data_IF_211046416868
#
_entry.id   IF_211046416868
#
_cell.length_a   1.000
_cell.length_b   1.000
_cell.length_c   1.000
_cell.angle_alpha   90.00
_cell.angle_beta   90.00
_cell.angle_gamma   90.00
#
_symmetry.space_group_name_H-M   'P 1'
#
loop_
_entity.id
_entity.type
_entity.pdbx_description
1 polymer ?
#
# COMPACT_ATOMS: atom_id res chain seq x y z
N UNK A 1 -30.83 10.43 -45.12
CA UNK A 1 -31.25 9.34 -44.35
C UNK A 1 -30.57 7.97 -44.29
N UNK A 2 -29.98 7.53 -43.27
CA UNK A 2 -29.32 6.65 -42.66
C UNK A 2 -28.09 6.31 -41.62
N UNK A 3 -28.79 6.33 -40.65
CA UNK A 3 -28.06 5.79 -39.44
C UNK A 3 -27.75 4.50 -39.16
N UNK A 4 -26.21 4.43 -39.93
CA UNK A 4 -25.72 3.38 -39.74
C UNK A 4 -26.57 2.49 -37.79
N UNK A 5 -27.17 1.78 -37.60
CA UNK A 5 -27.09 1.07 -36.62
C UNK A 5 -25.81 0.34 -36.07
N UNK A 6 -25.49 0.53 -34.67
CA UNK A 6 -24.67 -0.17 -33.94
C UNK A 6 -24.66 -2.09 -34.09
N UNK A 7 -23.85 -2.58 -34.57
CA UNK A 7 -23.68 -4.15 -34.70
C UNK A 7 -23.29 -4.02 -32.71
N UNK A 8 -24.78 -4.27 -32.25
CA UNK A 8 -24.89 -4.99 -31.08
C UNK A 8 -23.93 -6.85 -31.34
N UNK A 9 -23.10 -7.09 -30.75
CA UNK A 9 -22.43 -8.44 -30.84
C UNK A 9 -23.66 -9.46 -30.34
N UNK A 10 -23.01 -10.36 -31.39
CA UNK A 10 -24.13 -11.72 -31.02
C UNK A 10 -24.37 -12.37 -30.10
N UNK A 11 -24.05 -11.94 -28.91
CA UNK A 11 -23.63 -12.71 -28.10
C UNK A 11 -25.23 -11.82 -26.56
N UNK A 12 -25.92 -13.28 -26.61
CA UNK A 12 -27.10 -12.82 -25.40
C UNK A 12 -26.48 -12.01 -24.11
N UNK A 13 -25.11 -12.37 -23.40
CA UNK A 13 -24.59 -11.57 -22.24
C UNK A 13 -24.52 -10.32 -22.58
N UNK A 14 -23.94 -9.64 -23.55
CA UNK A 14 -23.19 -8.35 -24.07
C UNK A 14 -25.03 -7.39 -24.54
N UNK A 15 -25.50 -8.12 -24.84
CA UNK A 15 -27.11 -7.57 -24.56
C UNK A 15 -28.08 -7.05 -23.68
N UNK A 16 -27.93 -8.03 -22.62
CA UNK A 16 -27.99 -7.69 -21.19
C UNK A 16 -27.59 -6.85 -20.71
N UNK A 17 -26.21 -7.10 -20.92
CA UNK A 17 -25.06 -5.84 -20.43
C UNK A 17 -25.27 -4.49 -20.81
N UNK A 18 -25.81 -4.07 -22.15
CA UNK A 18 -26.16 -3.19 -23.23
C UNK A 18 -27.27 -2.12 -22.61
N UNK A 19 -28.38 -3.35 -22.15
CA UNK A 19 -29.98 -2.22 -21.90
C UNK A 19 -29.90 -2.62 -20.03
N UNK A 20 -28.67 -2.94 -19.30
CA UNK A 20 -29.28 -2.82 -17.80
C UNK A 20 -27.79 -1.94 -17.39
N UNK A 21 -27.00 -1.21 -18.10
CA UNK A 21 -25.49 -0.11 -18.11
C UNK A 21 -26.32 1.17 -17.89
N UNK A 22 -25.87 1.96 -16.65
CA UNK A 22 -26.33 3.17 -16.95
C UNK A 22 -24.94 4.00 -17.67
N UNK A 23 -24.87 4.46 -18.68
CA UNK A 23 -24.37 5.12 -19.67
C UNK A 23 -23.65 6.58 -18.64
N UNK A 24 -24.56 7.21 -17.84
CA UNK A 24 -24.12 8.37 -16.87
C UNK A 24 -23.15 7.82 -15.72
N UNK A 25 -23.47 7.06 -15.13
CA UNK A 25 -22.46 6.26 -14.17
C UNK A 25 -21.50 5.32 -14.48
N UNK A 26 -21.51 4.89 -15.57
CA UNK A 26 -20.88 3.80 -16.18
C UNK A 26 -20.86 2.53 -15.46
N UNK A 27 -22.11 2.56 -14.35
CA UNK A 27 -22.42 0.74 -13.92
C UNK A 27 -22.94 -0.13 -14.43
N UNK A 28 -22.76 -1.28 -14.18
CA UNK A 28 -23.12 -2.94 -14.43
C UNK A 28 -24.42 -2.66 -14.42
N UNK A 29 -25.48 -3.64 -14.82
CA UNK A 29 -26.51 -4.06 -14.42
C UNK A 29 -26.53 -4.95 -12.74
N UNK A 30 -25.29 -5.93 -12.59
CA UNK A 30 -25.45 -6.29 -11.16
C UNK A 30 -24.79 -5.05 -9.86
N UNK A 31 -23.84 -4.17 -10.58
CA UNK A 31 -23.48 -3.00 -9.41
C UNK A 31 -24.77 -2.60 -9.49
N UNK A 32 -26.03 -1.55 -10.17
CA UNK A 32 -27.09 -1.28 -9.43
C UNK A 32 -27.86 -2.30 -8.99
N UNK A 33 -27.62 -3.42 -8.89
CA UNK A 33 -28.34 -4.11 -8.38
C UNK A 33 -27.93 -4.85 -6.72
N UNK A 34 -26.24 -4.41 -6.65
CA UNK A 34 -25.75 -4.46 -5.50
C UNK A 34 -26.27 -3.24 -4.70
N UNK A 35 -26.21 -2.14 -5.18
CA UNK A 35 -27.00 -0.80 -4.48
C UNK A 35 -28.15 -0.74 -4.23
N UNK A 36 -29.06 -1.24 -5.08
CA UNK A 36 -30.20 -1.23 -4.31
C UNK A 36 -30.90 -2.31 -3.15
N UNK A 37 -29.85 -3.80 -3.48
CA UNK A 37 -29.83 -4.46 -2.58
C UNK A 37 -29.80 -3.76 -0.99
N UNK A 38 -28.47 -3.08 -0.87
CA UNK A 38 -27.97 -1.89 -0.20
C UNK A 38 -29.27 -0.65 0.32
N UNK A 39 -30.03 -0.51 -0.27
CA UNK A 39 -30.51 0.43 -0.19
C UNK A 39 -29.83 1.96 -0.45
N UNK A 40 -28.80 1.89 -1.59
CA UNK A 40 -28.34 3.05 -1.64
C UNK A 40 -28.08 3.81 -2.82
N UNK A 41 -28.20 4.81 -3.32
CA UNK A 41 -28.23 5.32 -5.02
C UNK A 41 -26.57 5.67 -5.18
N UNK A 42 -26.45 5.44 -6.26
CA UNK A 42 -25.65 5.62 -7.73
C UNK A 42 -25.13 7.18 -7.12
N UNK A 43 -24.11 7.63 -6.71
CA UNK A 43 -23.42 8.50 -6.80
C UNK A 43 -22.11 8.69 -7.56
N UNK A 44 -21.59 8.01 -7.27
CA UNK A 44 -20.06 8.06 -7.62
C UNK A 44 -20.27 7.66 -9.28
N UNK A 45 -19.31 7.74 -10.28
CA UNK A 45 -18.89 7.23 -11.60
C UNK A 45 -17.53 6.41 -11.84
N UNK A 46 -18.55 4.76 -12.15
CA UNK A 46 -17.46 3.99 -11.78
C UNK A 46 -16.39 3.94 -13.18
N UNK A 47 -15.02 4.30 -12.55
CA UNK A 47 -13.63 5.33 -13.51
C UNK A 47 -12.59 3.70 -13.12
N UNK A 48 -13.21 3.16 -12.22
CA UNK A 48 -11.78 1.77 -12.23
C UNK A 48 -12.07 0.82 -13.04
N UNK A 49 -11.48 0.08 -13.59
CA UNK A 49 -11.36 -1.44 -14.11
C UNK A 49 -10.44 -2.59 -13.22
N UNK A 50 -11.08 -3.55 -12.94
CA UNK A 50 -9.94 -4.54 -12.38
C UNK A 50 -8.64 -4.22 -12.52
N UNK A 51 -7.76 -4.03 -13.48
CA UNK A 51 -6.00 -4.11 -13.00
C UNK A 51 -5.54 -2.54 -13.65
N UNK A 52 -7.05 -1.24 -13.35
CA UNK A 52 -6.61 0.14 -13.22
C UNK A 52 -6.68 0.05 -11.77
N UNK A 53 -7.43 -0.58 -11.01
CA UNK A 53 -8.01 -0.58 -9.39
C UNK A 53 -6.42 -1.42 -8.69
N UNK A 54 -6.03 -2.72 -8.97
CA UNK A 54 -4.48 -3.23 -8.94
C UNK A 54 -3.93 -2.55 -8.88
N UNK A 55 -3.37 -1.33 -9.81
CA UNK A 55 -2.27 -0.71 -10.23
C UNK A 55 -2.21 0.26 -9.13
N UNK A 56 -3.94 0.82 -8.80
CA UNK A 56 -4.08 1.66 -7.99
C UNK A 56 -3.30 1.40 -6.44
N UNK A 57 -4.17 0.06 -6.22
CA UNK A 57 -3.63 0.00 -5.01
C UNK A 57 -2.47 -0.57 -4.48
N UNK A 58 -1.60 -0.88 -5.80
CA UNK A 58 -0.32 -1.67 -5.86
C UNK A 58 0.58 -0.14 -5.53
N UNK A 59 0.30 0.74 -6.06
CA UNK A 59 0.85 1.87 -5.84
C UNK A 59 0.42 2.56 -4.65
N UNK A 60 -0.83 3.09 -4.03
CA UNK A 60 -0.81 3.21 -2.65
C UNK A 60 -0.42 2.72 -1.73
N UNK A 61 -0.21 0.86 -1.70
CA UNK A 61 0.96 0.66 -0.14
C UNK A 61 2.09 1.04 -1.14
N UNK A 62 2.49 0.55 -2.06
CA UNK A 62 3.96 0.69 -2.62
C UNK A 62 4.79 0.04 -1.18
N UNK A 63 4.38 -0.90 -1.01
CA UNK A 63 5.45 -1.60 -0.10
C UNK A 63 6.99 -2.17 0.02
N UNK A 64 7.39 -1.98 -1.43
CA UNK A 64 8.48 -2.25 -1.72
C UNK A 64 9.60 -0.44 -1.22
N UNK A 65 9.07 0.07 -1.79
CA UNK A 65 9.84 1.32 -1.02
C UNK A 65 9.76 1.59 0.61
N UNK A 66 8.53 1.32 1.36
CA UNK A 66 8.67 1.49 2.26
C UNK A 66 9.51 0.19 3.00
N UNK A 67 9.56 -1.16 2.82
CA UNK A 67 10.69 -1.93 3.17
C UNK A 67 12.43 -1.65 2.68
N UNK A 68 12.41 -0.94 1.80
CA UNK A 68 13.49 -0.19 1.46
C UNK A 68 13.79 0.66 2.42
N UNK A 69 13.31 1.55 2.82
CA UNK A 69 13.88 3.03 3.69
C UNK A 69 13.64 2.73 5.24
N UNK A 70 12.58 1.81 5.39
CA UNK A 70 11.74 2.10 7.03
C UNK A 70 12.66 1.14 7.40
N UNK A 71 13.30 0.46 7.67
CA UNK A 71 14.01 -0.62 7.64
C UNK A 71 14.92 -0.70 9.32
N UNK A 72 15.09 0.67 9.67
CA UNK A 72 15.72 0.75 11.33
C UNK A 72 15.19 -0.01 12.50
N UNK A 73 14.13 0.25 12.33
CA UNK A 73 13.72 -0.64 13.61
C UNK A 73 13.79 -2.39 13.44
N UNK A 74 13.76 -3.06 12.71
CA UNK A 74 13.73 -4.37 12.29
C UNK A 74 15.61 -4.33 12.45
N UNK A 75 16.09 -3.91 12.03
CA UNK A 75 17.52 -4.66 12.22
C UNK A 75 18.04 -3.51 13.19
N UNK A 76 17.98 -2.60 13.93
CA UNK A 76 18.17 -2.15 15.71
C UNK A 76 17.55 -3.41 16.61
N UNK A 77 16.28 -3.70 16.10
CA UNK A 77 15.58 -4.80 17.30
C UNK A 77 15.26 -6.11 16.35
N UNK A 78 16.12 -6.83 16.85
CA UNK A 78 15.88 -8.00 15.94
C UNK A 78 17.41 -8.25 14.86
N UNK A 79 17.97 -7.13 14.25
CA UNK A 79 18.79 -7.45 13.31
C UNK A 79 18.63 -8.14 11.71
N UNK A 80 19.24 -8.35 11.40
CA UNK A 80 19.12 -8.79 9.56
C UNK A 80 17.76 -10.26 9.68
N UNK A 81 17.94 -10.91 10.27
CA UNK A 81 17.08 -12.06 10.58
C UNK A 81 15.58 -11.39 10.74
N UNK A 82 15.42 -10.49 11.61
CA UNK A 82 14.06 -10.19 11.89
C UNK A 82 13.74 -9.10 11.10
N UNK A 83 14.43 -8.71 9.86
CA UNK A 83 13.82 -7.27 8.74
C UNK A 83 13.03 -9.02 7.79
N UNK A 84 14.08 -10.13 7.63
CA UNK A 84 13.04 -10.96 6.78
C UNK A 84 12.37 -11.53 7.21
N UNK A 85 12.75 -12.29 8.44
CA UNK A 85 11.55 -13.55 8.99
C UNK A 85 9.90 -12.80 9.20
N UNK A 86 10.10 -11.38 9.62
CA UNK A 86 8.94 -10.40 9.88
C UNK A 86 8.17 -10.12 8.89
N UNK A 87 8.99 -10.05 7.35
CA UNK A 87 7.95 -10.35 6.42
C UNK A 87 7.13 -11.45 6.23
N UNK A 88 7.76 -12.34 6.63
CA UNK A 88 7.23 -13.68 6.39
C UNK A 88 6.12 -14.13 7.14
N UNK A 89 6.45 -13.68 8.37
CA UNK A 89 5.03 -14.64 9.67
C UNK A 89 4.10 -12.96 9.84
N UNK A 90 4.56 -11.84 9.26
CA UNK A 90 3.68 -10.74 8.83
C UNK A 90 2.76 -10.90 7.43
N UNK A 91 3.39 -11.61 6.31
CA UNK A 91 2.60 -11.95 5.35
C UNK A 91 1.35 -12.97 5.35
N UNK A 92 1.87 -14.09 6.17
CA UNK A 92 0.80 -14.98 6.80
C UNK A 92 -0.27 -14.62 8.05
N UNK A 93 0.21 -13.70 9.04
CA UNK A 93 -0.90 -13.18 9.53
C UNK A 93 -1.91 -11.98 8.72
N UNK A 94 -1.24 -11.63 7.79
CA UNK A 94 -2.53 -10.78 7.04
C UNK A 94 -3.22 -11.35 6.08
N UNK A 95 -3.00 -12.96 5.66
CA UNK A 95 -3.95 -13.53 5.02
C UNK A 95 -5.37 -13.42 5.44
N UNK A 96 -5.54 -13.97 6.48
CA UNK A 96 -6.95 -13.78 7.26
C UNK A 96 -7.64 -12.81 7.21
N UNK A 97 -6.66 -11.31 7.69
CA UNK A 97 -7.19 -10.48 7.75
C UNK A 97 -7.85 -9.74 6.19
N UNK A 98 -7.13 -10.23 5.13
CA UNK A 98 -7.65 -9.66 3.52
C UNK A 98 -8.62 -10.58 3.62
N UNK A 99 -8.38 -12.25 3.55
CA UNK A 99 -9.85 -12.92 3.34
C UNK A 99 -11.13 -12.61 3.58
N UNK A 100 -11.21 -11.64 5.15
CA UNK A 100 -12.22 -11.50 5.57
C UNK A 100 -12.64 -9.71 5.02
N UNK A 101 -11.83 -9.20 5.11
CA UNK A 101 -12.01 -7.90 3.72
C UNK A 101 -12.51 -8.12 2.94
N UNK A 102 -11.88 -9.01 2.15
CA UNK A 102 -12.65 -9.44 0.79
C UNK A 102 -14.07 -10.49 0.61
N UNK A 103 -14.36 -11.15 1.81
CA UNK A 103 -15.82 -11.61 1.90
C UNK A 103 -16.97 -10.66 2.32
N UNK A 104 -16.35 -9.27 3.01
CA UNK A 104 -17.46 -8.51 3.17
C UNK A 104 -17.31 -7.63 2.12
N UNK A 105 -16.15 -7.13 2.00
CA UNK A 105 -16.40 -6.46 0.18
C UNK A 105 -16.95 -7.09 -0.90
N UNK A 106 -16.98 -8.15 -0.82
CA UNK A 106 -18.06 -9.38 -2.12
C UNK A 106 -19.36 -9.07 -1.27
N UNK A 107 -19.87 -9.10 -0.29
CA UNK A 107 -21.40 -9.05 0.29
C UNK A 107 -22.02 -7.58 0.39
N UNK A 108 -20.91 -6.05 0.53
CA UNK A 108 -21.38 -5.40 0.57
C UNK A 108 -20.44 -4.14 0.28
N UNK A 109 -20.18 -4.21 -1.40
CA UNK A 109 -19.09 -3.30 -1.56
C UNK A 109 -19.08 -2.08 -1.48
N UNK A 110 -19.29 -1.25 -0.20
CA UNK A 110 -19.52 0.37 0.41
C UNK A 110 -18.22 0.94 0.30
N UNK A 111 -18.03 2.12 -0.17
CA UNK A 111 -17.08 2.90 0.08
C UNK A 111 -16.42 3.32 1.54
N UNK A 112 -17.55 2.58 2.70
CA UNK A 112 -17.76 3.21 3.70
C UNK A 112 -16.96 1.94 4.37
N UNK A 113 -16.44 0.80 3.74
CA UNK A 113 -15.62 -0.11 4.21
C UNK A 113 -15.98 -0.60 5.71
N UNK A 114 -14.88 -0.97 6.46
CA UNK A 114 -14.85 -1.42 7.75
C UNK A 114 -16.10 -0.60 9.07
N UNK A 115 -16.17 0.31 8.55
CA UNK A 115 -17.25 1.15 9.61
C UNK A 115 -18.77 0.21 9.19
N UNK A 116 -19.13 0.78 8.10
CA UNK A 116 -20.53 0.30 7.46
C UNK A 116 -20.38 -1.05 7.95
N UNK A 117 -19.57 -2.44 7.14
CA UNK A 117 -19.69 -3.71 7.64
C UNK A 117 -19.85 -4.37 9.64
N UNK A 118 -18.97 -3.33 10.11
CA UNK A 118 -19.20 -3.53 11.61
C UNK A 118 -20.78 -3.05 11.99
N UNK A 119 -21.21 -2.18 10.96
CA UNK A 119 -22.45 -1.59 11.43
C UNK A 119 -23.88 -2.73 10.90
N UNK A 120 -23.25 -3.66 9.75
CA UNK A 120 -24.09 -3.89 8.96
C UNK A 120 -24.32 -5.69 10.20
N UNK A 121 -22.87 -6.28 10.62
CA UNK A 121 -23.08 -7.39 10.86
C UNK A 121 -22.57 -7.49 12.48
N UNK A 122 -22.02 -6.43 12.76
CA UNK A 122 -22.25 -6.90 14.52
C UNK A 122 -23.67 -6.61 15.00
N UNK A 123 -23.98 -7.50 16.23
CA UNK A 123 -24.78 -7.72 17.28
C UNK A 123 -25.62 -5.99 17.35
N UNK A 124 -26.83 -5.98 17.45
CA UNK A 124 -27.82 -4.66 17.67
C UNK A 124 -27.51 -3.99 18.80
N UNK A 125 -26.68 -4.70 20.00
CA UNK A 125 -26.58 -3.86 21.57
C UNK A 125 -24.85 -3.08 21.23
N UNK A 126 -24.71 -3.75 20.27
CA UNK A 126 -22.91 -2.73 20.07
C UNK A 126 -22.70 -2.54 18.69
N UNK A 127 -23.33 -2.63 18.11
CA UNK A 127 -23.17 -2.04 16.83
C UNK A 127 -23.22 -0.46 16.61
N UNK A 128 -23.74 0.41 17.11
CA UNK A 128 -23.30 1.48 17.11
C UNK A 128 -22.27 2.35 18.14
N UNK A 129 -21.81 1.69 19.15
CA UNK A 129 -20.50 2.05 19.69
C UNK A 129 -19.32 0.88 18.75
N UNK A 130 -19.35 0.40 17.92
CA UNK A 130 -18.38 -0.16 17.14
C UNK A 130 -18.06 -0.21 16.04
N UNK A 131 -19.56 0.09 15.07
CA UNK A 131 -19.07 0.90 13.66
C UNK A 131 -18.52 2.41 14.35
N UNK A 132 -18.23 3.16 15.67
CA UNK A 132 -17.96 4.36 15.67
C UNK A 132 -16.88 4.07 15.85
N UNK A 133 -16.07 3.21 16.81
CA UNK A 133 -14.92 3.25 17.07
C UNK A 133 -13.98 2.93 15.83
N UNK A 134 -14.58 1.41 15.30
CA UNK A 134 -13.91 1.16 13.49
C UNK A 134 -13.79 2.46 12.79
N UNK A 135 -15.10 3.33 12.57
CA UNK A 135 -14.61 4.29 11.78
C UNK A 135 -13.61 5.34 12.21
N UNK A 136 -13.19 5.77 13.46
CA UNK A 136 -12.38 6.51 14.09
C UNK A 136 -10.76 5.79 14.09
N UNK A 137 -10.98 4.62 14.09
CA UNK A 137 -9.57 3.73 14.36
C UNK A 137 -9.16 3.72 12.88
N UNK A 138 -9.69 3.71 11.69
CA UNK A 138 -9.73 3.25 10.22
C UNK A 138 -9.28 5.40 9.73
N UNK A 139 -9.92 6.24 10.16
CA UNK A 139 -9.74 7.25 9.84
C UNK A 139 -8.20 7.97 10.75
N UNK A 140 -7.96 7.44 11.55
CA UNK A 140 -6.74 7.58 12.45
C UNK A 140 -5.76 6.90 11.64
N UNK A 141 -5.91 5.59 11.46
CA UNK A 141 -4.74 4.68 10.57
C UNK A 141 -4.77 5.83 9.49
N UNK A 142 -5.29 5.67 8.52
CA UNK A 142 -5.58 6.70 7.32
C UNK A 142 -4.81 8.04 7.37
N UNK A 143 -4.89 8.64 8.39
CA UNK A 143 -4.13 9.93 8.56
C UNK A 143 -2.75 9.60 8.51
N UNK A 144 -2.33 8.51 9.90
CA UNK A 144 -1.01 8.48 9.96
C UNK A 144 -0.05 8.08 8.94
N UNK A 145 -0.97 6.36 7.83
CA UNK A 145 -0.04 6.89 7.12
C UNK A 145 0.01 7.04 5.83
N UNK A 146 -1.09 8.03 5.29
CA UNK A 146 -0.49 9.31 4.69
C UNK A 146 0.85 10.06 5.43
N UNK A 147 0.83 10.49 6.27
CA UNK A 147 1.86 11.41 7.32
C UNK A 147 3.18 10.52 7.51
N UNK A 148 3.25 9.47 7.22
CA UNK A 148 4.52 8.43 7.37
C UNK A 148 4.60 8.73 5.80
N UNK A 149 3.75 8.10 4.72
CA UNK A 149 4.42 8.41 3.49
C UNK A 149 4.98 9.75 2.87
N UNK A 150 4.11 11.02 3.38
CA UNK A 150 4.70 12.06 3.12
C UNK A 150 6.42 12.44 3.89
N UNK A 151 6.22 11.77 5.07
CA UNK A 151 7.51 12.39 5.94
C UNK A 151 8.41 11.50 5.03
N UNK A 152 8.75 10.19 4.66
CA UNK A 152 9.09 9.50 3.88
C UNK A 152 10.48 10.27 2.75
N UNK A 153 9.04 11.06 1.74
CA UNK A 153 9.17 11.45 0.21
C UNK A 153 9.86 12.80 1.00
N UNK A 154 9.19 13.47 1.66
CA UNK A 154 10.00 14.80 2.15
C UNK A 154 11.49 14.79 2.53
N UNK A 155 11.77 13.25 3.76
CA UNK A 155 12.97 13.30 4.54
C UNK A 155 14.19 12.86 3.22
N UNK A 156 13.72 12.02 2.31
CA UNK A 156 14.70 10.95 1.24
C UNK A 156 14.98 12.09 0.27
N UNK A 157 14.29 13.42 0.04
CA UNK A 157 14.86 14.69 -0.63
C UNK A 157 15.76 15.14 -0.29
N UNK A 158 15.78 15.36 0.96
CA UNK A 158 16.69 16.06 1.91
C UNK A 158 18.07 14.91 2.01
N UNK A 159 18.37 13.56 2.50
CA UNK A 159 18.71 12.70 1.76
C UNK A 159 19.69 12.76 0.43
N UNK A 160 19.05 13.10 -0.37
CA UNK A 160 19.49 13.06 -1.85
C UNK A 160 20.34 14.70 -1.70
N UNK A 161 20.21 15.64 -1.33
CA UNK A 161 20.57 17.11 -1.18
C UNK A 161 21.93 16.74 -0.68
N UNK A 162 22.24 16.33 0.44
CA UNK A 162 22.94 15.41 1.68
C UNK A 162 23.81 14.74 0.43
N UNK A 163 23.88 14.15 -0.20
CA UNK A 163 24.64 12.88 -0.92
C UNK A 163 25.33 14.12 -1.96
N UNK A 164 24.31 14.95 -2.54
CA UNK A 164 25.19 15.95 -3.57
C UNK A 164 25.62 16.68 -3.20
N UNK A 165 26.16 17.42 -1.65
CA UNK A 165 26.51 18.39 -1.39
C UNK A 165 26.45 17.85 0.23
N UNK A 166 28.27 17.58 0.31
CA UNK A 166 28.66 17.21 1.53
C UNK A 166 29.00 18.12 2.93
N UNK A 167 28.90 19.26 2.26
CA UNK A 167 28.58 20.65 3.20
C UNK A 167 27.58 21.20 4.02
N UNK A 168 26.23 19.89 3.62
CA UNK A 168 24.72 20.32 4.04
C UNK A 168 24.70 19.81 5.32
N UNK A 169 24.20 20.35 6.74
CA UNK A 169 24.75 19.92 7.74
C UNK A 169 22.58 19.68 7.60
N UNK A 170 22.08 19.45 6.76
CA UNK A 170 20.38 18.44 7.00
C UNK A 170 20.15 18.72 8.13
N UNK A 171 19.76 19.91 8.92
CA UNK A 171 19.29 20.21 10.33
C UNK A 171 17.71 19.28 9.91
N UNK A 172 17.13 19.20 11.17
CA UNK A 172 15.33 18.46 10.91
C UNK A 172 14.57 19.41 10.65
N UNK A 173 14.48 20.73 10.71
CA UNK A 173 13.44 21.44 10.24
C UNK A 173 13.43 21.93 8.53
N UNK A 174 14.96 21.63 7.96
CA UNK A 174 14.47 21.34 6.64
C UNK A 174 13.82 20.73 6.18
N UNK A 175 14.16 19.33 7.07
CA UNK A 175 13.02 17.98 6.23
C UNK A 175 11.96 18.32 6.57
N UNK A 176 11.49 19.18 8.05
CA UNK A 176 9.86 19.60 8.14
C UNK A 176 9.33 20.20 6.49
N UNK A 177 10.16 21.22 6.38
CA UNK A 177 9.98 22.19 5.44
C UNK A 177 9.63 21.64 4.15
N UNK A 178 10.49 20.58 3.98
CA UNK A 178 10.31 19.75 2.45
C UNK A 178 9.13 18.85 2.63
N UNK A 179 9.02 18.00 3.87
CA UNK A 179 7.74 17.57 3.98
C UNK A 179 6.73 17.97 3.94
N UNK A 180 6.27 19.43 4.44
CA UNK A 180 4.84 20.14 4.39
C UNK A 180 5.00 20.46 2.86
N UNK A 181 6.14 21.37 2.21
CA UNK A 181 5.98 21.08 0.83
C UNK A 181 5.52 20.07 -0.27
N UNK A 182 6.06 18.84 -0.21
CA UNK A 182 4.93 17.44 -0.31
C UNK A 182 3.27 17.76 -0.22
N UNK A 183 3.54 17.57 1.30
CA UNK A 183 1.86 17.56 1.29
C UNK A 183 1.09 18.24 0.65
N UNK A 184 1.40 20.05 0.50
CA UNK A 184 1.11 20.80 0.03
C UNK A 184 0.75 20.46 -1.70
N UNK A 185 2.15 19.79 -2.32
CA UNK A 185 1.94 19.28 -3.33
C UNK A 185 1.14 18.26 -3.62
N UNK A 186 0.52 17.54 -2.74
CA UNK A 186 -0.03 16.04 -2.59
C UNK A 186 -1.48 16.33 -2.57
N UNK A 187 -1.79 17.64 -1.53
CA UNK A 187 -3.21 18.16 -1.76
C UNK A 187 -3.65 19.14 -2.60
N UNK A 188 -2.78 19.77 -3.53
CA UNK A 188 -2.76 20.56 -4.92
C UNK A 188 -3.33 19.20 -6.19
N UNK A 189 -2.46 18.41 -5.74
CA UNK A 189 -2.46 17.68 -7.03
C UNK A 189 -4.21 16.40 -7.08
N UNK A 190 -4.39 15.95 -5.63
CA UNK A 190 -5.69 15.77 -5.32
C UNK A 190 -7.00 16.72 -5.60
N UNK A 191 -6.88 17.88 -5.00
CA UNK A 191 -7.61 18.75 -5.75
C UNK A 191 -7.84 19.04 -7.45
N UNK A 192 -7.49 19.29 -8.19
CA UNK A 192 -7.09 19.64 -9.41
C UNK A 192 -6.88 18.53 -10.30
N UNK A 193 -6.50 17.55 -9.72
CA UNK A 193 -5.75 16.48 -10.88
C UNK A 193 -6.74 14.90 -10.50
N UNK A 194 -7.57 15.01 -9.79
CA UNK A 194 -7.65 13.47 -9.12
C UNK A 194 -8.37 12.74 -10.54
N UNK A 195 -9.17 13.69 -11.27
CA UNK A 195 -9.83 12.81 -12.71
C UNK A 195 -8.82 12.59 -13.72
N UNK A 196 -7.63 12.46 -13.55
CA UNK A 196 -6.11 12.46 -14.10
C UNK A 196 -5.94 11.18 -13.58
N UNK A 197 -5.60 11.10 -12.40
CA UNK A 197 -4.94 9.98 -11.90
C UNK A 197 -5.88 8.04 -12.51
N UNK A 198 -7.12 7.90 -12.65
CA UNK A 198 -7.49 6.49 -13.27
C UNK A 198 -6.48 6.57 -14.81
N UNK A 199 -6.31 7.74 -15.28
CA UNK A 199 -5.83 7.44 -16.76
C UNK A 199 -4.57 7.51 -17.21
N UNK A 200 -3.82 7.76 -15.93
CA UNK A 200 -2.07 7.75 -15.83
C UNK A 200 -1.95 6.72 -14.90
N UNK A 201 -2.59 5.82 -14.18
CA UNK A 201 -2.01 4.92 -12.73
C UNK A 201 -1.65 3.55 -13.83
N UNK A 202 -1.52 3.29 -14.57
CA UNK A 202 -1.33 2.00 -14.93
C UNK A 202 0.20 2.33 -15.54
N UNK A 203 0.86 3.58 -16.33
CA UNK A 203 1.80 4.04 -16.65
C UNK A 203 2.33 4.22 -15.24
N UNK A 204 2.26 4.90 -14.57
CA UNK A 204 2.75 4.99 -12.99
C UNK A 204 3.62 3.73 -12.66
N UNK A 205 2.05 2.56 -12.67
CA UNK A 205 2.77 0.98 -12.04
C UNK A 205 3.85 0.75 -13.05
N UNK A 206 3.75 1.15 -14.13
CA UNK A 206 4.96 0.00 -15.16
C UNK A 206 6.63 1.18 -14.48
N UNK A 207 6.60 2.51 -14.31
CA UNK A 207 7.69 3.46 -13.82
C UNK A 207 8.09 2.95 -12.63
N UNK A 208 6.56 2.20 -11.49
CA UNK A 208 7.47 1.56 -10.35
C UNK A 208 7.92 0.42 -10.51
N UNK A 209 7.42 -0.47 -11.17
CA UNK A 209 7.98 -1.67 -11.54
C UNK A 209 9.26 -1.22 -12.13
N UNK A 210 9.94 -0.65 -13.11
CA UNK A 210 11.05 0.09 -13.26
C UNK A 210 12.13 0.48 -12.20
N UNK A 211 11.32 1.40 -11.42
CA UNK A 211 12.09 2.12 -10.50
C UNK A 211 12.61 0.90 -9.48
N UNK A 212 11.55 -0.16 -9.22
CA UNK A 212 11.86 -1.37 -8.49
C UNK A 212 12.83 -1.76 -9.28
N UNK A 213 13.19 -2.41 -10.42
CA UNK A 213 14.12 -3.25 -10.93
C UNK A 213 15.42 -2.37 -10.93
N UNK A 214 15.40 -1.33 -11.12
CA UNK A 214 16.57 -0.50 -11.18
C UNK A 214 17.59 0.18 -9.69
N UNK A 215 16.61 -0.36 -8.56
CA UNK A 215 17.16 -0.07 -7.15
C UNK A 215 17.72 -1.80 -6.76
N UNK A 216 17.26 -2.42 -7.53
CA UNK A 216 17.85 -4.25 -7.39
C UNK A 216 18.78 -4.33 -8.22
N UNK A 217 19.16 -3.43 -9.50
CA UNK A 217 20.15 -4.59 -10.55
C UNK A 217 21.22 -3.68 -9.35
N UNK A 218 21.78 -2.43 -9.50
CA UNK A 218 23.37 -2.07 -8.94
C UNK A 218 23.46 -2.37 -7.54
N UNK A 219 22.93 -3.07 -6.44
CA UNK A 219 22.34 -3.70 -4.98
C UNK A 219 23.36 -5.06 -5.70
N UNK A 220 22.92 -5.57 -6.27
CA UNK A 220 23.37 -6.90 -6.53
C UNK A 220 24.80 -7.36 -7.10
N UNK A 221 25.21 -5.74 -8.39
CA UNK A 221 26.51 -6.13 -9.01
C UNK A 221 27.51 -5.52 -7.84
N UNK A 222 27.44 -4.26 -7.61
CA UNK A 222 28.11 -3.57 -6.46
C UNK A 222 28.43 -3.77 -5.15
N UNK A 223 27.64 -4.26 -4.62
CA UNK A 223 27.61 -4.05 -3.25
C UNK A 223 27.92 -5.47 -2.48
N UNK A 224 29.01 -5.39 -1.50
CA UNK A 224 29.44 -6.58 -0.38
C UNK A 224 28.43 -7.35 0.06
N UNK A 225 28.98 -8.92 -0.41
CA UNK A 225 28.04 -9.86 0.50
C UNK A 225 27.70 -9.94 1.68
N UNK A 226 27.22 -10.15 2.82
CA UNK A 226 26.86 -10.38 3.81
C UNK A 226 26.53 -12.32 3.93
N UNK A 227 27.16 -13.06 4.88
CA UNK A 227 26.96 -14.24 5.39
C UNK A 227 25.51 -14.75 5.32
N UNK A 228 25.48 -15.82 5.07
CA UNK A 228 24.17 -16.64 4.83
C UNK A 228 23.72 -16.86 6.85
N UNK A 229 25.30 -17.20 7.45
CA UNK A 229 24.61 -17.17 9.17
C UNK A 229 24.06 -16.14 9.46
N UNK A 230 24.66 -14.73 8.97
CA UNK A 230 23.98 -13.18 9.40
C UNK A 230 23.26 -12.94 9.12
N UNK A 231 22.62 -13.34 7.73
CA UNK A 231 21.47 -12.64 7.16
C UNK A 231 20.03 -13.81 8.22
N UNK A 232 20.41 -14.89 8.49
CA UNK A 232 18.85 -15.88 8.70
C UNK A 232 19.04 -16.26 9.98
N UNK A 233 20.31 -16.02 10.88
CA UNK A 233 20.68 -16.97 12.06
C UNK A 233 21.21 -15.50 12.86
N UNK A 234 21.86 -14.73 12.96
CA UNK A 234 22.64 -13.59 13.60
C UNK A 234 21.39 -12.49 14.43
N UNK A 235 20.40 -12.90 15.33
CA UNK A 235 19.70 -11.95 15.83
C UNK A 235 20.59 -11.12 16.71
N UNK A 236 20.10 -9.83 16.79
CA UNK A 236 20.90 -8.74 17.70
C UNK A 236 19.80 -7.98 18.29
N UNK A 237 20.10 -7.25 19.76
CA UNK A 237 19.23 -6.84 20.19
C UNK A 237 19.97 -5.56 20.46
N UNK A 238 19.86 -4.03 19.91
CA UNK A 238 20.61 -2.92 19.93
C UNK A 238 19.69 -1.86 20.54
N UNK A 239 18.10 -2.24 21.11
CA UNK A 239 17.42 -1.13 21.27
C UNK A 239 17.20 -1.63 23.31
N UNK A 240 18.06 -2.03 23.46
CA UNK A 240 18.15 -2.18 24.82
C UNK A 240 16.91 -2.71 25.74
N UNK A 241 16.48 -3.80 24.95
CA UNK A 241 14.90 -4.05 25.24
C UNK A 241 14.90 -5.39 26.41
N UNK A 242 14.47 -6.17 27.68
CA UNK A 242 14.16 -6.95 28.72
C UNK A 242 14.58 -8.37 28.04
N UNK A 243 14.34 -8.51 27.07
CA UNK A 243 14.37 -9.75 25.88
C UNK A 243 14.43 -9.62 24.54
N UNK A 244 15.19 -10.87 24.22
CA UNK A 244 15.21 -10.94 22.62
C UNK A 244 13.63 -10.79 22.07
N UNK A 245 13.05 -11.90 22.54
CA UNK A 245 11.49 -12.07 22.11
C UNK A 245 10.50 -10.64 21.68
N UNK A 246 10.37 -9.76 22.92
CA UNK A 246 10.18 -8.36 23.15
C UNK A 246 11.05 -7.21 22.26
N UNK A 247 12.46 -7.23 21.73
CA UNK A 247 12.84 -7.05 20.72
C UNK A 247 12.16 -7.61 19.13
N UNK A 248 12.11 -8.78 18.81
CA UNK A 248 11.79 -8.92 17.70
C UNK A 248 9.79 -8.26 17.59
N UNK A 249 9.76 -8.45 18.61
CA UNK A 249 8.18 -8.00 18.58
C UNK A 249 8.01 -6.49 18.15
N UNK A 250 8.92 -5.88 19.02
CA UNK A 250 8.88 -4.19 17.71
C UNK A 250 9.69 -3.80 17.25
N UNK A 251 10.75 -4.82 16.62
CA UNK A 251 11.38 -4.77 15.19
C UNK A 251 10.55 -5.44 14.13
N UNK A 252 9.58 -5.80 14.38
CA UNK A 252 8.64 -6.14 13.19
C UNK A 252 7.47 -5.02 12.42
N UNK A 253 7.36 -3.73 13.49
CA UNK A 253 7.00 -2.65 12.85
C UNK A 253 7.00 -2.07 11.36
N UNK A 254 8.33 -2.53 10.96
CA UNK A 254 8.66 -2.06 9.07
C UNK A 254 7.98 -3.27 8.41
N UNK A 255 8.05 -4.36 8.58
CA UNK A 255 7.26 -5.31 7.83
C UNK A 255 5.33 -5.48 8.38
N UNK A 256 4.92 -4.75 9.04
CA UNK A 256 4.05 -4.60 9.56
C UNK A 256 2.91 -3.82 8.75
N UNK A 257 3.94 -2.60 8.33
CA UNK A 257 3.37 -1.50 7.57
C UNK A 257 3.17 -2.11 6.01
N UNK A 258 4.52 -2.40 5.62
CA UNK A 258 3.90 -3.52 4.15
C UNK A 258 3.10 -3.83 3.87
N UNK A 259 2.39 -4.34 4.49
CA UNK A 259 0.96 -4.92 4.30
C UNK A 259 -0.20 -4.09 4.53
N UNK A 260 -0.24 -3.24 5.21
CA UNK A 260 -1.16 -2.44 4.95
C UNK A 260 -1.60 -0.96 4.29
N UNK A 261 -3.20 -0.84 4.30
CA UNK A 261 -3.47 -0.19 2.98
C UNK A 261 -4.02 -0.95 1.96
N UNK A 262 -4.19 -2.21 1.67
CA UNK A 262 -4.88 -3.04 0.68
C UNK A 262 -6.27 -2.86 0.88
N UNK A 263 -7.07 -2.36 2.18
CA UNK A 263 -8.23 -1.77 2.43
C UNK A 263 -8.87 -0.67 1.30
N UNK A 264 -7.94 -0.43 1.12
CA UNK A 264 -7.72 1.36 -0.21
C UNK A 264 -8.58 1.12 -1.06
N UNK A 265 -8.59 -0.79 -1.77
CA UNK A 265 -9.38 -1.01 -2.46
C UNK A 265 -11.17 -1.37 -2.23
N UNK A 266 -11.46 -1.45 -0.89
CA UNK A 266 -12.97 -1.11 -0.14
C UNK A 266 -13.44 0.14 -0.27
N UNK A 267 -12.74 1.34 0.50
CA UNK A 267 -12.82 2.85 0.08
C UNK A 267 -13.34 2.93 -1.33
N UNK A 268 -12.26 2.68 -2.38
CA UNK A 268 -12.95 2.62 -3.64
C UNK A 268 -14.24 1.72 -4.21
N UNK A 269 -14.35 1.22 -3.70
CA UNK A 269 -15.57 0.39 -3.94
C UNK A 269 -16.80 0.92 -4.79
N UNK A 270 -17.36 2.12 -4.52
CA UNK A 270 -18.27 3.09 -5.57
C UNK A 270 -17.85 3.59 -6.37
N UNK A 271 -16.97 3.66 -6.90
CA UNK A 271 -15.68 3.91 -8.14
C UNK A 271 -15.70 2.47 -9.27
N UNK A 272 -15.41 1.69 -8.65
CA UNK A 272 -15.07 0.45 -9.18
C UNK A 272 -15.97 -0.59 -10.32
N UNK A 273 -15.74 -0.41 -11.67
CA UNK A 273 -17.06 -1.86 -11.85
C UNK A 273 -17.28 -2.71 -11.36
N UNK A 274 -17.99 -3.48 -11.06
CA UNK A 274 -18.25 -4.88 -11.24
C UNK A 274 -17.55 -5.40 -9.38
N UNK A 275 -18.14 -4.02 -8.15
CA UNK A 275 -17.38 -3.92 -7.31
C UNK A 275 -16.94 -4.97 -6.42
N UNK A 276 -18.58 -5.90 -6.22
CA UNK A 276 -18.30 -7.03 -5.24
C UNK A 276 -17.27 -8.38 -5.72
N UNK A 277 -17.40 -8.11 -7.40
CA UNK A 277 -16.40 -9.30 -8.10
C UNK A 277 -15.25 -8.86 -7.80
N UNK A 278 -14.57 -7.51 -8.25
CA UNK A 278 -13.38 -6.88 -8.33
C UNK A 278 -12.16 -6.60 -7.04
N UNK A 279 -13.09 -6.09 -6.03
CA UNK A 279 -12.27 -5.63 -5.10
C UNK A 279 -11.90 -6.23 -4.27
N UNK A 280 -12.69 -7.63 -4.07
CA UNK A 280 -11.94 -8.94 -3.04
C UNK A 280 -11.07 -9.69 -4.27
N UNK A 281 -10.66 -9.61 -5.36
CA UNK A 281 -10.05 -10.17 -6.31
C UNK A 281 -8.59 -9.09 -6.62
N UNK A 282 -8.85 -7.64 -6.07
CA UNK A 282 -7.96 -7.14 -6.22
C UNK A 282 -6.81 -7.23 -4.79
N UNK A 283 -7.50 -6.70 -3.34
CA UNK A 283 -7.18 -7.27 -2.21
C UNK A 283 -6.40 -8.32 -2.40
N UNK A 284 -6.62 -9.57 -2.82
CA UNK A 284 -5.70 -10.95 -2.53
C UNK A 284 -4.87 -10.78 -3.24
N UNK A 285 -4.77 -10.08 -4.67
CA UNK A 285 -4.01 -9.54 -5.76
C UNK A 285 -2.64 -9.14 -5.49
N UNK A 286 -3.15 -7.51 -4.53
CA UNK A 286 -2.33 -7.06 -4.35
C UNK A 286 -1.69 -7.66 -2.92
N UNK A 287 -2.09 -8.40 -2.24
CA UNK A 287 -1.43 -8.65 -1.23
C UNK A 287 -0.25 -9.69 -1.56
N UNK A 288 -0.08 -10.73 -2.71
CA UNK A 288 0.46 -11.52 -3.10
C UNK A 288 1.77 -10.44 -3.92
N UNK A 289 1.14 -9.67 -4.22
CA UNK A 289 2.08 -8.52 -4.99
C UNK A 289 2.79 -8.36 -4.58
N UNK A 290 2.49 -7.69 -3.10
CA UNK A 290 3.34 -6.94 -1.98
C UNK A 290 4.31 -7.82 -1.13
N UNK A 291 3.65 -8.96 -1.00
CA UNK A 291 4.83 -9.93 -0.36
C UNK A 291 6.15 -9.95 -1.33
N UNK A 292 5.91 -10.45 -2.53
CA UNK A 292 6.50 -10.46 -3.44
C UNK A 292 7.83 -9.80 -3.51
N UNK A 293 7.39 -8.47 -3.94
CA UNK A 293 8.29 -7.08 -4.12
C UNK A 293 8.54 -6.75 -2.39
N UNK A 294 8.05 -6.87 -1.04
CA UNK A 294 9.14 -6.67 0.17
C UNK A 294 9.93 -8.38 0.64
N UNK A 295 9.70 -9.01 -0.12
CA UNK A 295 10.67 -10.32 0.13
C UNK A 295 11.78 -10.03 -0.43
N UNK A 296 11.73 -10.08 -1.83
CA UNK A 296 13.15 -9.91 -2.66
C UNK A 296 13.49 -8.46 -2.32
N UNK A 297 12.84 -7.10 -1.80
CA UNK A 297 14.27 -6.03 -1.16
C UNK A 297 14.24 -6.15 -0.16
N UNK A 298 13.49 -6.95 1.09
CA UNK A 298 14.50 -7.03 2.41
C UNK A 298 15.97 -8.65 2.36
N UNK A 299 15.09 -9.51 0.88
CA UNK A 299 16.75 -10.29 0.59
C UNK A 299 17.67 -9.71 0.47
N UNK A 300 17.41 -8.82 -0.65
CA UNK A 300 18.40 -8.02 -1.07
C UNK A 300 18.98 -7.03 -0.71
N UNK A 301 18.43 -6.54 1.07
CA UNK A 301 19.37 -5.26 1.63
C UNK A 301 19.71 -6.17 2.24
N UNK A 302 19.46 -7.26 3.06
CA UNK A 302 19.87 -7.88 4.05
C UNK A 302 20.96 -8.89 3.37
N UNK A 303 21.51 -9.82 2.46
CA UNK A 303 22.37 -9.58 1.92
C UNK A 303 23.86 -8.51 1.42
N UNK A 304 23.00 -7.27 1.62
CA UNK A 304 24.07 -6.58 0.66
C UNK A 304 24.05 -5.27 1.91
N UNK A 305 24.39 -5.58 3.22
CA UNK A 305 24.16 -4.78 4.40
C UNK A 305 25.09 -5.38 5.50
N UNK A 306 26.46 -6.04 5.28
CA UNK A 306 27.21 -6.62 5.76
C UNK A 306 27.41 -6.03 7.09
N UNK A 307 27.38 -4.71 7.55
CA UNK A 307 28.01 -4.05 8.55
C UNK A 307 26.71 -3.00 9.28
N UNK A 308 25.78 -3.51 10.08
CA UNK A 308 24.55 -2.49 10.71
C UNK A 308 24.96 -1.72 11.35
N UNK A 309 26.02 -1.17 12.39
CA UNK A 309 26.73 -0.32 12.92
C UNK A 309 27.13 1.15 12.28
N UNK A 310 27.72 0.35 11.22
CA UNK A 310 28.07 1.61 10.09
C UNK A 310 26.98 1.80 8.82
N UNK A 311 26.16 1.08 8.77
CA UNK A 311 24.48 1.45 7.87
C UNK A 311 23.98 2.40 8.83
N UNK A 312 23.44 2.15 10.38
CA UNK A 312 23.03 2.69 11.10
C UNK A 312 23.69 4.06 11.59
N UNK A 313 24.92 4.08 11.20
CA UNK A 313 25.65 5.74 11.24
C UNK A 313 25.63 6.65 10.70
N UNK A 314 24.52 5.67 9.15
CA UNK A 314 24.80 6.30 8.13
C UNK A 314 24.53 7.93 7.97
N UNK A 315 25.01 9.24 7.59
CA UNK A 315 24.17 10.36 8.04
C UNK A 315 23.37 11.07 7.26
N UNK A 316 22.64 9.84 6.18
CA UNK A 316 21.69 10.43 4.97
C UNK A 316 20.27 9.74 6.20
N UNK A 317 20.47 9.14 7.14
CA UNK A 317 19.50 8.10 8.26
C UNK A 317 18.54 7.16 7.54
N UNK A 318 19.49 6.55 6.50
CA UNK A 318 18.57 5.58 5.50
C UNK A 318 19.66 4.56 4.77
N UNK A 319 19.89 3.29 6.28
CA UNK A 319 20.76 1.92 6.01
C UNK A 319 20.78 1.91 4.00
N UNK A 320 19.40 1.42 3.64
CA UNK A 320 19.58 0.95 2.38
C UNK A 320 20.39 2.40 1.47
N UNK A 321 20.56 3.39 1.61
CA UNK A 321 21.64 4.48 0.79
C UNK A 321 23.03 4.04 1.17
N UNK A 322 23.07 3.68 2.61
CA UNK A 322 24.54 2.84 2.27
C UNK A 322 25.16 1.63 1.61
N UNK A 323 23.76 0.87 1.00
CA UNK A 323 23.87 -0.41 0.04
C UNK A 323 24.11 -0.24 -1.55
N UNK A 324 23.27 1.25 -2.01
CA UNK A 324 23.54 1.57 -3.05
C UNK A 324 24.91 2.37 -3.24
#
# INVERSE_FOLDING_TARGET
MELTSPHLGSDPEERLEAEGADAVYKSTLNDNRDMQRMGRKQEFIRQYRFFSMLSFVTIATSAWCLNAFVIIPAITDGGLPNMIWSNVWCFVGYIPIVLSMAEMSSMAPIAGAQYHWVSEFAPECCQQILSYLTGWSSTLAWQAGNAVGLFLVGTLIQAIVLINNPGYSSPSWHGSLLVIAVASATVLINIFAAKIIPRVQNAILSLSLLAFIAFLVPIWVNAPKATHSKVWTEWTDSGDWPSQALSVMVGQLPAIAAFQGIDTAAHMSEDVRQASASVPKVMLAVLVVNCVETIITVITIGYHLPDLPTALADPTTYPTVHVL
#
